data_IF_408529726201
#
_entry.id   IF_408529726201
#
_cell.length_a   1.000
_cell.length_b   1.000
_cell.length_c   1.000
_cell.angle_alpha   90.00
_cell.angle_beta   90.00
_cell.angle_gamma   90.00
#
_symmetry.space_group_name_H-M   'P 1'
#
loop_
_entity.id
_entity.type
_entity.pdbx_description
1 polymer ?
#
# COMPACT_ATOMS: atom_id res chain seq x y z
N UNK A 1 8.25 4.92 9.45
CA UNK A 1 7.99 4.19 8.26
C UNK A 1 9.67 4.60 7.96
N UNK A 2 10.65 3.29 7.68
CA UNK A 2 11.92 4.12 6.95
C UNK A 2 11.76 3.86 5.75
N UNK A 3 12.58 4.72 4.67
CA UNK A 3 12.85 4.91 3.57
C UNK A 3 13.71 3.65 3.08
N UNK A 4 13.06 3.03 2.50
CA UNK A 4 13.75 1.77 1.70
C UNK A 4 13.21 0.11 2.12
N UNK A 5 12.84 0.65 3.41
CA UNK A 5 11.85 -0.80 3.56
C UNK A 5 10.51 -1.06 2.93
N UNK A 6 10.52 -2.42 2.70
CA UNK A 6 9.32 -3.35 2.13
C UNK A 6 8.44 -3.56 3.28
N UNK A 7 7.08 -3.59 2.63
CA UNK A 7 6.01 -3.53 3.59
C UNK A 7 4.95 -4.39 2.67
N UNK A 8 4.42 -5.11 3.12
CA UNK A 8 3.13 -6.18 2.82
C UNK A 8 1.96 -6.12 3.30
N UNK A 9 0.87 -5.07 2.79
CA UNK A 9 -0.22 -4.94 2.91
C UNK A 9 -1.16 -5.68 2.48
N UNK A 10 -1.84 -6.40 3.23
CA UNK A 10 -3.03 -7.54 2.86
C UNK A 10 -4.24 -6.56 2.97
N UNK A 11 -4.92 -6.33 2.22
CA UNK A 11 -6.49 -5.34 2.17
C UNK A 11 -7.60 -6.35 2.10
N UNK A 12 -8.39 -6.21 2.38
CA UNK A 12 -9.53 -7.34 2.78
C UNK A 12 -10.42 -6.52 1.28
N UNK A 13 -11.54 -7.11 0.83
CA UNK A 13 -12.08 -6.92 -0.30
C UNK A 13 -13.02 -5.54 -0.16
N UNK A 14 -13.61 -5.58 1.52
CA UNK A 14 -14.33 -4.18 1.67
C UNK A 14 -13.51 -3.34 2.01
N UNK A 15 -12.43 -3.42 2.04
CA UNK A 15 -11.57 -1.84 2.04
C UNK A 15 -10.71 -1.59 0.84
N UNK A 16 -10.96 -2.35 0.04
CA UNK A 16 -10.18 -2.63 -1.85
C UNK A 16 -11.39 -2.05 -2.61
N UNK A 17 -11.66 -2.97 -3.97
CA UNK A 17 -12.27 -3.12 -4.89
C UNK A 17 -13.84 -3.49 -4.06
N UNK A 18 -14.28 -4.20 -3.28
CA UNK A 18 -15.49 -4.72 -3.03
C UNK A 18 -16.25 -5.66 -3.74
N UNK A 19 -17.25 -5.77 -4.09
CA UNK A 19 -17.91 -6.36 -5.17
C UNK A 19 -18.17 -5.79 -6.39
N UNK A 20 -17.06 -4.72 -6.78
CA UNK A 20 -16.47 -4.41 -8.14
C UNK A 20 -15.41 -5.50 -8.68
N UNK A 21 -15.93 -6.07 -10.03
CA UNK A 21 -15.68 -6.91 -10.63
C UNK A 21 -14.52 -5.99 -11.49
N UNK A 22 -13.51 -6.33 -11.70
CA UNK A 22 -12.52 -5.68 -12.79
C UNK A 22 -12.10 -6.73 -13.76
N UNK A 23 -11.77 -6.69 -14.84
CA UNK A 23 -11.23 -7.44 -15.83
C UNK A 23 -10.23 -8.22 -15.45
N UNK A 24 -9.33 -8.02 -14.51
CA UNK A 24 -7.93 -8.52 -13.97
C UNK A 24 -8.29 -8.99 -12.83
N UNK A 25 -9.50 -8.72 -11.65
CA UNK A 25 -9.56 -8.87 -10.51
C UNK A 25 -10.76 -9.39 -10.12
N UNK A 26 -11.01 -10.28 -9.70
CA UNK A 26 -12.92 -10.79 -9.19
C UNK A 26 -13.43 -10.05 -8.33
N UNK A 27 -14.54 -9.32 -7.89
CA UNK A 27 -15.27 -9.18 -7.08
C UNK A 27 -14.49 -9.73 -5.51
N UNK A 28 -15.08 -9.47 -4.55
CA UNK A 28 -14.43 -9.86 -3.43
C UNK A 28 -13.41 -10.45 -3.22
N UNK A 29 -12.35 -10.09 -4.08
CA UNK A 29 -11.27 -10.37 -3.87
C UNK A 29 -10.15 -9.88 -2.43
N UNK A 30 -9.52 -10.15 -1.86
CA UNK A 30 -8.38 -10.01 -1.03
C UNK A 30 -7.18 -9.85 -1.59
N UNK A 31 -6.85 -8.33 -2.05
CA UNK A 31 -5.56 -7.70 -2.60
C UNK A 31 -4.11 -7.94 -1.24
N UNK A 32 -3.10 -8.12 -2.34
CA UNK A 32 -1.66 -8.29 -1.30
C UNK A 32 -0.71 -7.75 -2.26
N UNK A 33 -0.49 -6.31 -1.58
CA UNK A 33 0.50 -5.72 -1.90
C UNK A 33 1.88 -5.33 -1.44
N UNK A 34 2.94 -5.62 -2.09
CA UNK A 34 4.22 -5.59 -1.70
C UNK A 34 5.01 -4.15 -2.12
N UNK A 35 4.89 -2.97 -1.65
CA UNK A 35 5.29 -1.68 -1.53
C UNK A 35 6.45 -1.40 -1.21
N UNK A 36 7.84 -1.11 -2.01
CA UNK A 36 8.83 -0.34 -1.51
C UNK A 36 8.74 0.77 -1.39
N UNK A 37 8.85 1.22 0.00
CA UNK A 37 9.35 2.74 0.38
C UNK A 37 10.52 3.67 -0.51
N UNK A 38 10.47 4.08 -1.46
CA UNK A 38 12.07 4.68 -2.30
C UNK A 38 12.29 5.91 -1.86
N UNK A 39 11.16 6.59 -1.22
CA UNK A 39 11.29 8.16 -0.98
C UNK A 39 9.81 8.66 -0.29
N UNK A 40 10.65 9.41 0.39
CA UNK A 40 9.21 10.11 1.17
C UNK A 40 9.71 11.60 0.98
N UNK A 41 8.50 12.62 0.00
CA UNK A 41 8.96 13.65 -0.65
C UNK A 41 7.94 14.65 0.39
N UNK A 42 8.70 15.22 1.27
CA UNK A 42 8.25 16.52 2.31
C UNK A 42 8.66 15.96 3.68
N UNK A 43 9.56 15.20 4.06
CA UNK A 43 10.38 14.70 5.14
C UNK A 43 11.72 15.09 4.99
N UNK A 44 11.55 16.57 5.08
CA UNK A 44 13.65 17.38 5.00
C UNK A 44 12.56 18.82 6.69
N UNK A 45 11.85 17.88 7.73
CA UNK A 45 11.65 18.34 8.93
C UNK A 45 12.03 17.42 10.34
N UNK A 46 12.91 16.68 10.30
CA UNK A 46 13.11 16.66 11.31
C UNK A 46 14.48 15.94 11.20
N UNK A 47 16.21 16.43 11.49
CA UNK A 47 16.88 16.45 11.78
C UNK A 47 18.12 17.15 11.85
N UNK A 48 17.29 17.77 13.01
CA UNK A 48 18.49 19.07 13.72
C UNK A 48 18.16 18.80 15.53
N UNK A 49 19.03 18.00 16.26
CA UNK A 49 19.28 18.32 17.44
C UNK A 49 20.55 17.71 17.51
#
# INVERSE_FOLDING_TARGET
MTVGSKYKFVIPPELAYGEQDTPTIPANSTLVFEVELLKIEGDDAQATQ
#
